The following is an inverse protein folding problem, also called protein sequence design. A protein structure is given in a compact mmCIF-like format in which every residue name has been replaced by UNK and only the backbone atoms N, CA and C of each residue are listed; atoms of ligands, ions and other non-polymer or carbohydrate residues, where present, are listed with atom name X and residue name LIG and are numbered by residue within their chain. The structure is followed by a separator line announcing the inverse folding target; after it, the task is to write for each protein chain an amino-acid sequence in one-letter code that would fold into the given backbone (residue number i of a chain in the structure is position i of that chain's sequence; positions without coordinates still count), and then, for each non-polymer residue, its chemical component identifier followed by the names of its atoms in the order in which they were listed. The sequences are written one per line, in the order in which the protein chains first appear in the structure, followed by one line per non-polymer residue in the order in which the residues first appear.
data_IF_765625487864
#
_entry.id   IF_765625487864
#
_cell.length_a   1.000
_cell.length_b   1.000
_cell.length_c   1.000
_cell.angle_alpha   90.00
_cell.angle_beta   90.00
_cell.angle_gamma   90.00
#
_symmetry.space_group_name_H-M   'P 1'
#
loop_
_entity.id
_entity.type
_entity.pdbx_description
1 polymer ?
#
# COMPACT_ATOMS: atom_id res chain seq x y z
N UNK A 1 -22.89 -38.64 -0.28
CA UNK A 1 -23.16 -37.68 -1.23
C UNK A 1 -23.08 -36.21 -1.08
N UNK A 2 -21.63 -36.29 0.03
CA UNK A 2 -21.44 -34.28 0.13
C UNK A 2 -20.26 -34.44 0.32
N UNK A 3 -19.47 -34.52 -0.92
CA UNK A 3 -17.83 -34.49 -1.63
C UNK A 3 -17.55 -33.35 -2.17
N UNK A 4 -16.88 -32.31 -2.16
CA UNK A 4 -16.28 -31.11 -2.63
C UNK A 4 -17.20 -30.06 -2.46
N UNK A 5 -17.33 -28.94 -2.41
CA UNK A 5 -18.15 -28.01 -1.99
C UNK A 5 -17.97 -27.35 -3.95
N UNK A 6 -18.12 -27.79 -4.87
CA UNK A 6 -18.49 -27.42 -5.91
C UNK A 6 -19.00 -27.67 -6.78
N UNK A 7 -19.88 -26.99 -7.99
CA UNK A 7 -20.99 -27.39 -8.76
C UNK A 7 -20.73 -28.79 -9.47
N UNK A 8 -21.62 -29.36 -9.66
CA UNK A 8 -21.68 -30.35 -10.90
C UNK A 8 -21.27 -29.84 -12.19
N UNK A 9 -21.57 -28.72 -12.10
CA UNK A 9 -21.13 -27.95 -13.75
C UNK A 9 -19.27 -28.15 -14.17
N UNK A 10 -18.59 -27.89 -12.61
CA UNK A 10 -17.37 -27.87 -12.01
C UNK A 10 -16.87 -28.96 -12.05
N UNK A 11 -17.37 -30.30 -11.45
CA UNK A 11 -16.86 -31.48 -11.55
C UNK A 11 -16.82 -32.03 -13.09
N UNK A 12 -18.26 -31.80 -13.75
CA UNK A 12 -18.34 -32.50 -15.18
C UNK A 12 -17.05 -31.75 -15.99
N UNK A 13 -16.87 -30.47 -16.00
CA UNK A 13 -15.45 -29.66 -16.65
C UNK A 13 -13.94 -30.54 -16.14
N UNK A 14 -13.86 -30.79 -14.85
CA UNK A 14 -12.80 -31.08 -14.43
C UNK A 14 -13.02 -32.90 -15.55
N UNK A 15 -14.02 -33.38 -15.31
CA UNK A 15 -13.81 -35.06 -15.95
C UNK A 15 -13.24 -34.44 -17.57
N UNK A 16 -14.00 -33.63 -18.19
CA UNK A 16 -14.20 -33.07 -19.45
C UNK A 16 -12.41 -33.16 -20.02
N UNK A 17 -11.78 -32.60 -18.93
CA UNK A 17 -9.89 -32.65 -19.50
C UNK A 17 -8.97 -33.69 -19.26
N UNK A 18 -8.53 -33.98 -20.98
CA UNK A 18 -8.10 -34.96 -20.93
C UNK A 18 -6.68 -35.24 -20.25
N UNK A 19 -6.82 -36.46 -19.10
CA UNK A 19 -5.43 -36.86 -18.71
C UNK A 19 -4.07 -36.16 -18.68
N UNK A 20 -3.60 -36.05 -20.44
CA UNK A 20 -2.45 -35.75 -21.01
C UNK A 20 -2.43 -33.75 -20.32
N UNK A 21 -3.45 -33.30 -20.63
CA UNK A 21 -3.72 -32.14 -20.04
C UNK A 21 -3.50 -32.04 -18.75
N UNK A 22 -3.67 -32.83 -18.06
CA UNK A 22 -3.66 -31.98 -16.22
C UNK A 22 -1.96 -32.43 -16.32
N UNK A 23 -1.41 -33.46 -16.73
CA UNK A 23 -0.18 -33.68 -16.54
C UNK A 23 0.78 -32.71 -16.88
N UNK A 24 0.52 -31.87 -18.48
CA UNK A 24 1.30 -30.97 -18.80
C UNK A 24 0.92 -29.58 -18.03
N UNK A 25 -0.23 -29.51 -17.45
CA UNK A 25 -0.36 -28.33 -16.22
C UNK A 25 0.58 -28.88 -15.25
N UNK A 26 0.46 -29.50 -14.59
CA UNK A 26 1.32 -29.76 -13.27
C UNK A 26 2.68 -30.22 -13.94
N UNK A 27 3.11 -30.31 -14.66
CA UNK A 27 4.67 -30.41 -15.79
C UNK A 27 5.27 -29.28 -15.79
N UNK A 28 4.42 -28.39 -16.00
CA UNK A 28 5.00 -27.05 -16.82
C UNK A 28 4.14 -26.04 -15.39
N UNK A 29 3.75 -26.45 -14.32
CA UNK A 29 4.19 -25.53 -13.22
C UNK A 29 4.79 -24.94 -12.59
N UNK A 30 5.21 -23.71 -12.52
CA UNK A 30 6.43 -22.39 -12.20
C UNK A 30 6.53 -23.15 -10.65
N UNK A 31 5.71 -23.02 -9.80
CA UNK A 31 5.94 -23.83 -8.30
C UNK A 31 5.96 -25.03 -8.58
N UNK A 32 6.71 -25.70 -7.26
CA UNK A 32 6.85 -27.21 -7.00
C UNK A 32 5.45 -27.70 -6.53
N UNK A 33 4.61 -28.64 -7.08
CA UNK A 33 4.18 -29.54 -6.48
C UNK A 33 4.48 -30.71 -6.21
N UNK A 34 4.32 -31.51 -4.87
CA UNK A 34 4.98 -32.48 -5.16
C UNK A 34 3.44 -33.54 -4.01
N UNK A 35 3.69 -34.31 -3.82
CA UNK A 35 2.33 -35.39 -3.69
C UNK A 35 2.98 -36.06 -2.68
N UNK A 36 2.44 -36.81 -1.18
CA UNK A 36 2.88 -37.99 -0.47
C UNK A 36 1.67 -38.67 -0.34
N UNK A 37 1.83 -40.31 -0.36
CA UNK A 37 0.92 -41.01 0.56
C UNK A 37 0.74 -40.60 1.56
N UNK A 38 -0.47 -41.74 2.32
CA UNK A 38 -0.09 -41.89 4.10
C UNK A 38 1.13 -42.19 4.56
N UNK A 39 2.07 -42.80 4.22
CA UNK A 39 3.78 -43.15 4.03
C UNK A 39 4.73 -42.49 4.06
N UNK A 40 4.42 -41.19 3.80
CA UNK A 40 5.14 -40.27 3.27
C UNK A 40 5.96 -40.80 1.86
N UNK A 41 5.68 -41.21 1.16
CA UNK A 41 6.13 -41.62 0.16
C UNK A 41 5.87 -40.77 -1.14
N UNK A 42 6.64 -40.21 -2.07
CA UNK A 42 6.66 -39.68 -3.51
C UNK A 42 5.38 -40.01 -4.26
N UNK A 43 4.56 -39.75 -4.54
CA UNK A 43 3.00 -39.62 -5.30
C UNK A 43 3.39 -39.47 -6.94
N UNK A 44 3.60 -38.30 -6.64
CA UNK A 44 4.06 -37.09 -7.72
C UNK A 44 4.67 -36.15 -7.46
N UNK A 45 5.80 -35.69 -8.15
CA UNK A 45 6.50 -34.22 -7.95
C UNK A 45 6.71 -33.74 -9.41
N UNK A 46 6.87 -32.48 -9.84
CA UNK A 46 6.78 -31.50 -10.98
C UNK A 46 8.09 -31.10 -11.07
N UNK A 47 9.00 -31.32 -11.85
CA UNK A 47 10.24 -30.67 -12.59
C UNK A 47 10.83 -29.54 -11.98
N UNK A 48 10.03 -28.76 -11.23
CA UNK A 48 10.45 -27.59 -10.04
C UNK A 48 11.61 -28.20 -9.08
N UNK A 49 11.09 -29.52 -8.39
CA UNK A 49 11.62 -30.18 -7.56
C UNK A 49 13.47 -30.00 -7.98
N UNK A 50 13.93 -29.86 -9.38
CA UNK A 50 15.43 -29.76 -9.30
C UNK A 50 15.54 -28.51 -9.24
N UNK A 51 14.73 -27.30 -8.91
CA UNK A 51 15.66 -25.75 -8.51
C UNK A 51 15.42 -26.54 -6.93
N UNK A 52 14.72 -26.74 -6.42
CA UNK A 52 14.49 -27.08 -5.03
C UNK A 52 15.48 -27.52 -4.29
N UNK A 53 15.80 -28.71 -4.90
CA UNK A 53 16.41 -29.78 -4.36
C UNK A 53 17.80 -30.64 -4.98
N UNK A 54 17.72 -29.87 -6.07
CA UNK A 54 19.51 -30.30 -6.85
C UNK A 54 18.96 -31.93 -7.71
N UNK A 55 17.11 -32.46 -7.40
CA UNK A 55 16.91 -33.84 -7.96
C UNK A 55 15.90 -33.65 -9.31
N UNK A 56 15.76 -35.14 -9.58
CA UNK A 56 14.48 -34.83 -10.90
C UNK A 56 13.39 -35.50 -10.26
N UNK A 57 12.07 -35.56 -10.72
CA UNK A 57 11.34 -35.92 -10.20
C UNK A 57 11.38 -37.83 -9.98
N UNK A 58 12.49 -38.47 -10.77
CA UNK A 58 12.94 -39.88 -11.30
C UNK A 58 13.39 -40.35 -10.15
N UNK A 59 14.36 -39.63 -9.55
CA UNK A 59 15.37 -39.53 -7.97
C UNK A 59 14.35 -39.87 -6.94
N UNK A 60 13.35 -38.64 -7.21
CA UNK A 60 12.24 -38.09 -6.19
C UNK A 60 11.22 -39.84 -5.65
N UNK A 61 10.72 -39.86 -7.21
CA UNK A 61 9.62 -41.19 -7.21
C UNK A 61 9.73 -41.99 -6.31
N UNK A 62 10.91 -42.73 -5.89
CA UNK A 62 11.42 -43.24 -5.02
C UNK A 62 11.35 -43.79 -3.94
N UNK A 63 11.35 -41.81 -3.05
CA UNK A 63 12.13 -42.66 -1.96
C UNK A 63 10.99 -41.87 -1.10
N UNK A 64 11.36 -41.36 0.16
CA UNK A 64 10.33 -41.48 1.10
C UNK A 64 10.81 -40.52 1.98
N UNK A 65 9.67 -39.26 2.11
CA UNK A 65 10.30 -37.88 2.73
C UNK A 65 11.05 -37.94 4.00
N UNK A 66 10.21 -38.87 5.07
CA UNK A 66 10.32 -39.15 6.52
C UNK A 66 12.06 -39.97 6.62
N UNK A 67 12.35 -40.99 6.13
CA UNK A 67 13.05 -42.13 6.35
C UNK A 67 14.39 -41.55 5.55
N UNK A 68 14.32 -40.76 4.23
CA UNK A 68 15.50 -40.39 3.74
C UNK A 68 15.67 -38.80 3.83
N UNK A 69 15.24 -38.59 5.45
CA UNK A 69 15.50 -36.69 5.26
C UNK A 69 16.96 -36.70 5.21
N UNK A 70 17.40 -35.84 4.15
CA UNK A 70 18.62 -35.30 4.18
C UNK A 70 18.61 -33.82 4.81
N UNK A 71 19.06 -33.55 6.19
CA UNK A 71 19.63 -32.38 7.16
C UNK A 71 20.25 -31.33 5.90
N UNK A 72 21.12 -31.67 5.07
CA UNK A 72 21.79 -30.88 4.03
C UNK A 72 21.21 -30.35 3.10
N UNK A 73 19.89 -30.57 2.54
CA UNK A 73 19.38 -30.54 2.07
C UNK A 73 17.44 -29.55 2.38
N UNK A 74 17.66 -30.33 3.17
CA UNK A 74 15.77 -29.27 3.70
C UNK A 74 15.86 -29.80 5.09
N UNK A 75 15.63 -29.44 6.46
CA UNK A 75 15.44 -29.62 7.62
C UNK A 75 13.98 -30.32 8.48
N UNK A 76 12.94 -29.81 7.98
CA UNK A 76 11.39 -30.42 8.29
C UNK A 76 11.07 -30.85 7.15
N UNK A 77 10.38 -32.29 7.66
CA UNK A 77 9.27 -32.39 7.08
C UNK A 77 7.65 -32.31 7.53
N UNK A 78 6.97 -31.58 7.08
CA UNK A 78 5.54 -31.29 7.69
C UNK A 78 4.09 -32.10 7.38
N UNK A 79 4.66 -33.39 7.11
CA UNK A 79 3.79 -34.59 7.02
C UNK A 79 2.94 -35.09 8.38
N UNK A 80 4.08 -35.08 8.88
CA UNK A 80 3.82 -35.84 10.16
C UNK A 80 2.48 -34.82 11.20
N UNK A 81 2.76 -33.31 10.92
CA UNK A 81 2.19 -32.36 11.45
C UNK A 81 0.69 -32.83 11.16
N UNK A 82 0.90 -32.60 9.61
CA UNK A 82 -0.79 -32.66 8.52
C UNK A 82 -1.65 -33.95 9.00
N UNK A 83 -0.90 -34.81 9.04
CA UNK A 83 -1.54 -36.15 9.31
C UNK A 83 -2.07 -35.88 10.74
N UNK A 84 -1.26 -35.30 11.67
CA UNK A 84 -2.27 -35.25 13.35
C UNK A 84 -2.76 -34.26 12.95
N UNK A 85 -3.43 -33.47 12.48
CA UNK A 85 -4.31 -32.38 12.39
C UNK A 85 -5.14 -32.68 11.41
N UNK A 86 -5.01 -33.39 10.32
CA UNK A 86 -5.93 -33.22 9.42
C UNK A 86 -6.68 -32.15 8.88
N UNK A 87 -5.72 -30.90 9.22
CA UNK A 87 -5.81 -29.56 8.41
C UNK A 87 -4.66 -29.06 7.66
N UNK A 88 -5.22 -28.24 6.97
CA UNK A 88 -4.15 -27.37 5.91
C UNK A 88 -2.62 -26.78 6.61
N UNK A 89 -1.57 -27.03 6.59
CA UNK A 89 -0.39 -26.96 7.12
C UNK A 89 0.23 -25.36 6.82
N UNK A 90 0.70 -24.48 6.83
CA UNK A 90 1.82 -23.42 6.34
C UNK A 90 2.88 -23.59 6.87
N UNK A 91 4.15 -23.60 6.74
CA UNK A 91 5.33 -23.69 7.46
C UNK A 91 6.42 -23.01 6.52
N UNK A 92 7.03 -22.29 7.07
CA UNK A 92 8.68 -22.17 6.29
C UNK A 92 9.78 -22.56 6.68
N UNK A 93 10.04 -23.64 5.29
CA UNK A 93 10.93 -24.59 5.54
C UNK A 93 12.29 -23.54 4.74
N UNK A 94 13.16 -24.53 5.52
CA UNK A 94 14.61 -23.92 4.89
C UNK A 94 15.24 -25.16 3.98
N UNK A 95 15.39 -24.36 2.58
CA UNK A 95 15.76 -25.18 2.05
C UNK A 95 17.69 -24.86 1.43
N UNK A 96 18.46 -25.43 1.93
CA UNK A 96 19.89 -25.55 2.30
C UNK A 96 20.08 -25.52 0.47
N UNK A 97 19.85 -25.96 -0.42
CA UNK A 97 20.46 -25.84 -1.93
C UNK A 97 19.94 -24.88 -2.61
N UNK A 98 19.35 -24.11 -1.91
CA UNK A 98 19.09 -22.69 -2.31
C UNK A 98 19.36 -21.61 -1.19
N UNK A 99 20.17 -21.66 -0.44
CA UNK A 99 20.37 -21.26 0.76
C UNK A 99 19.23 -20.23 1.40
N UNK A 100 17.67 -20.48 1.32
CA UNK A 100 16.57 -19.48 1.27
C UNK A 100 15.60 -20.38 1.99
N UNK A 101 14.59 -19.18 2.83
CA UNK A 101 13.63 -20.28 3.31
C UNK A 101 12.77 -19.53 1.84
N UNK A 102 11.57 -20.87 1.99
CA UNK A 102 10.32 -21.09 1.15
C UNK A 102 9.60 -21.39 2.04
N UNK A 103 8.11 -21.21 1.59
CA UNK A 103 7.06 -21.55 2.36
C UNK A 103 6.20 -22.53 1.78
N UNK A 104 6.02 -23.73 2.03
CA UNK A 104 4.81 -24.52 2.09
C UNK A 104 3.88 -24.47 2.63
N UNK A 105 2.83 -24.81 1.68
CA UNK A 105 1.53 -25.38 2.18
C UNK A 105 1.42 -27.02 1.79
N UNK A 106 0.47 -27.45 2.69
CA UNK A 106 0.10 -28.85 2.70
C UNK A 106 -0.95 -28.57 3.24
N UNK A 107 -1.63 -29.47 2.25
CA UNK A 107 -3.87 -29.70 2.28
C UNK A 107 -3.47 -31.51 2.11
N UNK A 108 -4.27 -32.00 3.27
CA UNK A 108 -4.56 -33.22 3.50
C UNK A 108 -5.56 -33.60 2.64
N UNK A 109 -5.63 -34.39 1.59
CA UNK A 109 -6.89 -35.29 1.11
C UNK A 109 -6.95 -36.11 1.96
N UNK A 110 -8.53 -36.43 2.16
CA UNK A 110 -8.83 -37.37 3.31
C UNK A 110 -9.79 -38.37 2.79
N UNK A 111 -9.90 -39.82 2.92
CA UNK A 111 -10.57 -40.75 2.40
C UNK A 111 -12.36 -40.70 3.22
N UNK A 112 -12.69 -41.31 2.40
CA UNK A 112 -14.11 -41.63 2.98
C UNK A 112 -14.25 -41.76 4.65
N UNK A 113 -13.36 -42.07 4.94
CA UNK A 113 -12.84 -42.64 6.26
C UNK A 113 -13.05 -41.21 7.38
N UNK A 114 -12.40 -40.38 6.48
CA UNK A 114 -11.70 -39.51 6.87
C UNK A 114 -10.47 -39.52 7.47
N UNK A 115 -9.49 -40.31 7.01
CA UNK A 115 -8.10 -40.71 6.88
C UNK A 115 -7.33 -39.98 6.23
N UNK A 116 -6.06 -39.89 6.27
CA UNK A 116 -5.11 -39.11 5.18
C UNK A 116 -4.46 -40.00 4.15
N UNK A 117 -5.49 -39.76 2.74
CA UNK A 117 -5.13 -40.63 1.97
C UNK A 117 -4.20 -40.24 1.00
N UNK A 118 -3.83 -39.12 0.69
CA UNK A 118 -2.83 -38.54 0.30
C UNK A 118 -2.56 -36.47 1.00
N UNK A 119 -1.40 -36.25 0.86
CA UNK A 119 -1.00 -34.69 1.25
C UNK A 119 -0.42 -34.34 -0.26
N UNK A 120 -0.94 -33.15 -0.87
CA UNK A 120 -0.59 -32.53 -1.63
C UNK A 120 0.07 -30.79 -1.23
N UNK A 121 1.47 -31.16 -1.60
CA UNK A 121 2.40 -30.04 -1.23
C UNK A 121 2.91 -28.67 -2.45
N UNK A 122 2.43 -27.69 -1.93
CA UNK A 122 3.07 -26.55 -3.05
C UNK A 122 3.91 -25.46 -1.98
N UNK A 123 5.11 -25.30 -2.94
CA UNK A 123 5.97 -24.34 -2.32
C UNK A 123 5.87 -22.83 -3.03
N UNK A 124 6.11 -21.95 -2.42
CA UNK A 124 6.57 -20.63 -2.68
C UNK A 124 7.96 -20.10 -2.50
N UNK A 125 8.29 -19.95 -3.27
CA UNK A 125 9.63 -19.45 -3.88
C UNK A 125 9.88 -17.87 -3.24
N UNK A 126 10.99 -17.66 -2.58
CA UNK A 126 10.83 -16.36 -2.05
C UNK A 126 10.93 -15.34 -3.70
N UNK A 127 10.22 -14.04 -2.81
CA UNK A 127 9.77 -12.93 -4.10
C UNK A 127 11.10 -12.81 -4.84
N UNK A 128 12.49 -12.85 -4.36
CA UNK A 128 13.76 -12.60 -4.99
C UNK A 128 14.42 -13.49 -5.93
N UNK A 129 13.81 -14.93 -6.02
CA UNK A 129 13.79 -15.56 -7.03
C UNK A 129 12.79 -15.12 -8.74
N UNK A 130 11.80 -14.33 -8.77
CA UNK A 130 11.41 -14.11 -9.76
C UNK A 130 11.86 -13.16 -10.57
N UNK A 131 12.01 -13.62 -11.72
CA UNK A 131 12.94 -12.78 -12.80
C UNK A 131 11.58 -11.87 -13.62
N UNK A 132 11.09 -10.31 -12.64
CA UNK A 132 10.54 -9.33 -13.11
C UNK A 132 11.12 -8.62 -14.05
N UNK A 133 11.76 -8.91 -14.99
CA UNK A 133 12.06 -9.21 -16.51
C UNK A 133 10.69 -8.81 -17.60
N UNK A 134 9.88 -9.48 -17.12
CA UNK A 134 8.53 -9.36 -17.99
C UNK A 134 7.67 -8.28 -17.11
N UNK A 135 7.98 -7.32 -16.38
CA UNK A 135 7.71 -6.44 -16.09
C UNK A 135 7.79 -5.41 -17.02
N UNK A 136 9.11 -5.45 -17.84
CA UNK A 136 9.06 -4.59 -19.58
C UNK A 136 8.61 -4.98 -20.65
N UNK A 137 7.85 -5.70 -20.33
CA UNK A 137 6.43 -5.84 -21.51
C UNK A 137 4.82 -6.09 -21.34
N UNK A 138 4.55 -5.81 -19.68
CA UNK A 138 3.34 -5.88 -18.93
C UNK A 138 3.90 -4.21 -19.07
N UNK A 139 3.73 -3.07 -20.38
CA UNK A 139 3.66 -1.92 -20.65
C UNK A 139 3.46 -1.20 -19.30
N UNK A 140 4.43 0.03 -19.11
CA UNK A 140 4.01 1.15 -18.52
C UNK A 140 3.20 1.53 -17.34
N UNK A 141 2.68 0.62 -16.37
CA UNK A 141 2.48 0.74 -14.92
C UNK A 141 2.54 2.39 -14.31
N UNK A 142 2.99 2.98 -15.28
CA UNK A 142 3.07 4.47 -14.95
C UNK A 142 1.56 5.09 -14.96
N UNK A 143 1.10 5.35 -13.70
CA UNK A 143 -0.02 4.93 -13.24
C UNK A 143 -1.52 5.19 -14.48
N UNK A 144 -1.98 3.94 -14.66
CA UNK A 144 -3.33 3.89 -14.95
C UNK A 144 -4.15 3.18 -13.93
N UNK A 145 -4.01 4.24 -13.25
CA UNK A 145 -5.65 3.93 -12.60
C UNK A 145 -6.25 5.22 -13.05
N UNK A 146 -7.13 4.94 -14.18
CA UNK A 146 -8.67 5.82 -14.72
C UNK A 146 -9.19 7.03 -13.64
N UNK A 147 -8.57 7.67 -12.69
CA UNK A 147 -8.80 8.87 -12.30
C UNK A 147 -9.17 9.95 -12.99
N UNK A 148 -9.92 10.24 -14.06
CA UNK A 148 -9.82 11.48 -14.57
C UNK A 148 -9.15 13.35 -13.92
N UNK A 149 -8.32 13.47 -14.49
CA UNK A 149 -7.38 14.23 -14.04
C UNK A 149 -8.06 15.88 -13.40
N UNK A 150 -9.02 15.58 -13.23
CA UNK A 150 -10.30 16.45 -12.52
C UNK A 150 -9.52 16.71 -10.71
N UNK A 151 -9.18 18.32 -10.60
CA UNK A 151 -9.24 18.07 -9.32
C UNK A 151 -10.25 18.65 -8.16
N UNK A 152 -11.11 17.86 -7.63
CA UNK A 152 -12.05 18.24 -6.92
C UNK A 152 -11.70 18.72 -5.62
N UNK A 153 -12.47 20.30 -6.05
CA UNK A 153 -12.20 20.79 -4.26
C UNK A 153 -12.44 22.57 -4.43
N UNK A 154 -13.32 23.12 -3.82
CA UNK A 154 -13.59 24.52 -4.13
C UNK A 154 -12.85 25.35 -2.68
N UNK A 155 -12.88 24.74 -1.80
CA UNK A 155 -12.03 25.48 -0.41
C UNK A 155 -11.09 26.63 -1.10
N UNK A 156 -10.89 27.74 -0.60
CA UNK A 156 -9.88 28.71 -0.62
C UNK A 156 -8.45 28.25 -0.53
N UNK A 157 -8.24 27.35 0.37
CA UNK A 157 -6.73 26.63 0.24
C UNK A 157 -6.39 25.87 -1.09
N UNK A 158 -7.47 25.02 -1.54
CA UNK A 158 -6.99 24.44 -2.74
C UNK A 158 -6.74 25.32 -3.98
N UNK A 159 -7.91 26.02 -3.91
CA UNK A 159 -7.66 27.19 -4.84
C UNK A 159 -6.44 28.18 -5.15
N UNK A 160 -5.84 28.89 -4.01
CA UNK A 160 -4.38 29.18 -3.73
C UNK A 160 -3.52 28.17 -3.84
N UNK A 161 -3.24 27.35 -3.73
CA UNK A 161 -2.40 26.17 -3.89
C UNK A 161 -2.38 26.10 -5.80
N UNK A 162 -3.23 25.86 -6.37
CA UNK A 162 -3.78 25.79 -7.65
C UNK A 162 -3.12 27.22 -8.62
N UNK A 163 -3.85 28.58 -8.01
CA UNK A 163 -3.53 29.77 -8.36
C UNK A 163 -1.67 29.77 -8.84
N UNK A 164 -1.01 28.65 -7.52
CA UNK A 164 0.46 29.25 -7.94
C UNK A 164 0.98 28.15 -8.94
N UNK A 165 0.91 26.47 -8.48
CA UNK A 165 1.09 25.98 -9.98
C UNK A 165 0.40 25.74 -10.91
N UNK A 166 -0.30 26.40 -11.30
CA UNK A 166 -1.30 27.23 -12.61
C UNK A 166 -0.29 28.41 -13.29
N UNK A 167 0.61 28.55 -12.50
CA UNK A 167 1.64 29.93 -12.77
C UNK A 167 2.87 29.82 -13.19
N UNK A 168 3.65 28.10 -12.05
CA UNK A 168 4.74 27.61 -12.20
C UNK A 168 4.52 26.10 -13.38
N UNK A 169 3.20 26.09 -13.61
CA UNK A 169 3.70 24.97 -14.42
C UNK A 169 4.45 25.88 -16.04
N UNK A 170 3.63 26.69 -16.56
CA UNK A 170 4.37 27.61 -17.53
C UNK A 170 5.83 27.79 -17.92
N UNK A 171 6.15 27.15 -16.76
CA UNK A 171 8.13 27.11 -16.33
C UNK A 171 8.71 25.64 -16.06
N UNK A 172 9.72 25.79 -16.23
CA UNK A 172 10.64 24.57 -16.08
C UNK A 172 11.26 24.83 -14.72
N UNK A 173 10.91 25.68 -13.40
CA UNK A 173 11.20 25.99 -12.09
C UNK A 173 10.89 24.41 -11.96
N UNK A 174 11.28 24.32 -10.54
CA UNK A 174 11.65 23.18 -9.67
C UNK A 174 10.33 23.06 -8.72
N UNK A 175 9.63 22.28 -8.23
CA UNK A 175 8.23 22.50 -7.83
C UNK A 175 8.43 21.48 -6.65
N UNK A 176 8.28 22.06 -5.20
CA UNK A 176 8.22 20.84 -3.96
C UNK A 176 6.59 21.62 -2.92
N UNK A 177 6.17 19.88 -3.05
CA UNK A 177 4.76 19.91 -2.83
C UNK A 177 4.76 19.35 -1.38
N UNK A 178 4.64 20.36 -0.50
CA UNK A 178 4.56 19.52 0.98
C UNK A 178 2.82 19.28 1.39
N UNK A 179 2.86 18.05 2.10
CA UNK A 179 1.32 17.90 2.70
C UNK A 179 1.46 16.54 2.99
N UNK A 180 0.65 16.17 4.35
CA UNK A 180 0.63 14.78 4.55
C UNK A 180 0.09 14.05 3.30
N UNK A 181 0.56 12.42 4.10
CA UNK A 181 0.11 11.18 3.51
C UNK A 181 -1.43 11.00 3.02
N UNK A 182 -1.69 11.02 1.95
CA UNK A 182 -3.10 10.91 1.26
C UNK A 182 -4.05 12.09 0.58
N UNK A 183 -2.89 13.67 0.84
CA UNK A 183 -3.58 14.75 0.64
C UNK A 183 -3.96 14.81 -0.85
N UNK A 184 -3.44 14.03 -1.14
CA UNK A 184 -3.53 14.60 -3.23
C UNK A 184 -2.34 15.05 -3.83
N UNK A 185 -1.26 15.10 -3.28
CA UNK A 185 0.21 15.44 -3.66
C UNK A 185 0.55 15.05 -5.52
N UNK A 186 0.10 13.80 -5.31
CA UNK A 186 0.22 13.55 -6.93
C UNK A 186 -0.45 14.06 -7.90
N UNK A 187 -2.17 13.99 -7.69
CA UNK A 187 -3.02 14.56 -8.15
C UNK A 187 -2.45 16.14 -8.89
N UNK A 188 -1.53 17.05 -7.65
CA UNK A 188 -1.09 18.03 -8.23
C UNK A 188 0.41 18.27 -8.92
N UNK A 189 1.09 17.03 -8.89
CA UNK A 189 2.07 16.55 -9.66
C UNK A 189 1.93 16.70 -11.10
N UNK A 190 0.69 15.57 -11.76
CA UNK A 190 0.07 15.11 -13.08
C UNK A 190 -0.63 16.55 -13.25
N UNK A 191 -1.54 17.76 -12.56
CA UNK A 191 -2.00 18.99 -12.96
C UNK A 191 -0.82 20.07 -13.31
N UNK A 192 0.31 20.24 -12.70
CA UNK A 192 1.51 20.87 -13.53
C UNK A 192 1.90 20.61 -14.38
N UNK A 193 2.24 19.08 -14.56
CA UNK A 193 2.44 18.51 -16.21
C UNK A 193 1.54 18.83 -17.06
N UNK A 194 0.23 18.59 -16.90
CA UNK A 194 -0.86 18.41 -18.04
C UNK A 194 -0.58 20.31 -18.09
N UNK A 195 -0.68 21.08 -17.30
CA UNK A 195 -0.41 22.24 -17.59
C UNK A 195 0.57 23.09 -17.90
N UNK A 196 1.39 22.23 -18.45
CA UNK A 196 3.00 22.92 -18.44
C UNK A 196 3.50 22.71 -20.34
N UNK A 197 4.61 23.04 -20.29
CA UNK A 197 4.75 23.36 -21.91
C UNK A 197 5.23 21.75 -22.50
N UNK A 198 5.71 20.64 -21.29
CA UNK A 198 5.81 19.31 -21.65
C UNK A 198 4.75 18.43 -21.38
N UNK A 199 3.56 19.17 -21.29
CA UNK A 199 2.48 18.18 -21.33
C UNK A 199 1.88 17.02 -22.25
N UNK A 200 2.66 17.35 -23.45
CA UNK A 200 2.68 15.89 -24.63
C UNK A 200 3.81 15.25 -24.34
N UNK A 201 4.76 15.49 -23.27
CA UNK A 201 5.68 14.76 -23.29
C UNK A 201 5.44 13.70 -22.02
N UNK A 202 7.04 12.56 -21.58
CA UNK A 202 6.85 11.65 -20.63
C UNK A 202 6.34 12.88 -19.66
N UNK A 203 5.58 11.85 -18.76
CA UNK A 203 5.35 12.22 -17.08
C UNK A 203 5.81 10.63 -16.37
N UNK A 204 6.59 11.21 -15.78
CA UNK A 204 7.20 9.54 -14.86
C UNK A 204 7.28 9.83 -13.42
N UNK A 205 6.46 9.01 -12.77
CA UNK A 205 6.24 9.07 -11.39
C UNK A 205 6.65 7.89 -11.05
N UNK A 206 7.75 8.31 -9.58
CA UNK A 206 8.45 7.22 -8.33
C UNK A 206 8.17 7.71 -7.29
N UNK A 207 7.74 6.65 -6.34
CA UNK A 207 7.59 6.83 -4.94
C UNK A 207 8.70 6.13 -4.10
N UNK A 208 9.56 7.09 -3.98
CA UNK A 208 10.98 6.85 -3.37
C UNK A 208 10.88 6.19 -1.82
N UNK A 209 9.76 6.28 -0.64
CA UNK A 209 9.76 5.32 -0.23
C UNK A 209 8.92 3.76 -0.41
N UNK A 210 8.68 3.93 -1.68
CA UNK A 210 8.00 1.88 -1.59
C UNK A 210 8.83 1.16 -2.24
N UNK A 211 10.22 1.46 -2.28
CA UNK A 211 11.25 0.66 -3.53
C UNK A 211 12.64 0.68 -2.19
N UNK A 212 13.32 -0.78 -1.94
CA UNK A 212 14.58 -0.74 -1.21
C UNK A 212 15.39 0.08 -2.15
N UNK A 213 16.52 0.68 -1.22
CA UNK A 213 17.71 1.97 -1.73
C UNK A 213 18.00 1.34 -3.25
N UNK A 214 18.41 -0.08 -3.02
CA UNK A 214 19.71 -0.65 -4.31
C UNK A 214 18.80 -1.01 -5.42
N UNK A 215 17.43 -1.48 -5.54
CA UNK A 215 16.39 -1.04 -6.26
C UNK A 215 16.06 0.00 -6.91
N UNK A 216 15.64 1.02 -6.28
CA UNK A 216 15.74 2.54 -6.26
C UNK A 216 16.50 3.05 -7.30
N UNK A 217 17.80 3.15 -6.78
CA UNK A 217 19.15 3.46 -7.52
C UNK A 217 19.02 2.97 -8.88
N UNK A 218 19.06 1.07 -9.24
CA UNK A 218 18.87 0.38 -10.34
C UNK A 218 17.56 1.36 -11.47
N UNK A 219 16.48 1.62 -10.52
CA UNK A 219 15.71 2.17 -11.55
C UNK A 219 15.24 3.31 -12.01
N UNK A 220 15.97 4.49 -11.55
CA UNK A 220 16.28 6.05 -11.66
C UNK A 220 16.70 6.07 -12.43
N UNK A 221 18.69 5.49 -12.35
CA UNK A 221 19.38 5.31 -13.09
C UNK A 221 20.20 4.48 -14.36
N UNK A 222 19.24 3.94 -14.11
CA UNK A 222 19.35 2.40 -14.77
C UNK A 222 20.90 1.81 -14.59
N UNK A 223 21.39 0.74 -15.55
CA UNK A 223 22.41 0.11 -15.36
C UNK A 223 23.00 -0.89 -16.57
N UNK A 224 24.10 -0.68 -16.32
CA UNK A 224 24.70 -1.42 -17.74
C UNK A 224 24.90 -2.95 -17.67
N UNK A 225 24.97 -3.98 -18.83
CA UNK A 225 25.61 -4.95 -18.48
C UNK A 225 26.44 -5.63 -17.54
N UNK A 226 26.28 -6.67 -17.19
CA UNK A 226 26.95 -7.39 -15.79
C UNK A 226 27.41 -6.27 -14.79
N UNK A 227 26.78 -5.17 -14.45
CA UNK A 227 26.89 -4.13 -13.36
C UNK A 227 27.21 -5.14 -11.88
N UNK A 228 26.04 -5.90 -11.83
CA UNK A 228 26.11 -6.59 -10.27
C UNK A 228 25.97 -7.82 -10.16
N UNK A 229 25.81 -8.74 -9.15
CA UNK A 229 25.05 -10.22 -9.54
C UNK A 229 23.60 -10.15 -9.56
N UNK A 230 23.40 -10.27 -10.43
CA UNK A 230 21.70 -10.97 -10.88
C UNK A 230 21.26 -9.51 -12.19
N UNK A 231 22.46 -8.73 -12.74
CA UNK A 231 21.58 -7.99 -13.38
C UNK A 231 21.93 -8.13 -15.32
N UNK A 232 20.63 -8.05 -15.76
CA UNK A 232 20.34 -8.30 -16.79
C UNK A 232 21.49 -8.40 -17.32
N UNK A 233 21.86 -9.11 -18.43
CA UNK A 233 23.31 -9.22 -19.93
C UNK A 233 22.71 -8.08 -20.61
N UNK A 234 21.28 -7.66 -20.48
CA UNK A 234 21.25 -6.47 -21.85
C UNK A 234 21.36 -5.11 -21.02
N UNK A 235 21.89 -4.72 -19.48
CA UNK A 235 21.09 -3.78 -18.89
C UNK A 235 19.74 -3.31 -18.46
N UNK A 236 19.60 -2.39 -17.94
CA UNK A 236 18.63 -1.68 -18.15
C UNK A 236 18.83 -0.07 -18.11
N UNK A 237 17.53 0.71 -19.11
CA UNK A 237 17.35 2.11 -19.12
C UNK A 237 16.62 2.45 -18.19
N UNK A 238 16.87 3.26 -16.90
CA UNK A 238 17.01 4.45 -15.70
C UNK A 238 15.50 5.32 -16.55
N UNK A 239 15.02 5.21 -15.63
CA UNK A 239 13.27 5.91 -15.46
C UNK A 239 13.71 7.59 -15.75
N UNK A 240 15.25 8.45 -15.22
CA UNK A 240 15.33 8.99 -15.54
C UNK A 240 15.78 9.85 -17.08
N UNK A 241 16.43 8.84 -17.43
CA UNK A 241 16.35 8.67 -19.60
C UNK A 241 15.06 8.45 -20.20
N UNK A 242 14.27 7.76 -19.25
CA UNK A 242 12.87 7.58 -20.30
C UNK A 242 12.31 8.96 -20.45
N UNK A 243 12.48 9.60 -19.00
CA UNK A 243 11.42 10.91 -18.64
C UNK A 243 12.01 11.98 -19.47
N UNK A 244 13.27 12.11 -20.18
CA UNK A 244 13.94 12.66 -21.58
C UNK A 244 12.99 13.76 -22.04
N UNK A 245 13.43 14.86 -21.68
CA UNK A 245 12.11 15.94 -22.48
C UNK A 245 10.85 16.47 -21.70
N UNK A 246 10.46 15.60 -20.63
CA UNK A 246 9.65 14.82 -20.02
C UNK A 246 9.84 15.90 -18.65
N UNK A 247 8.84 15.13 -17.80
CA UNK A 247 8.66 15.34 -16.38
C UNK A 247 8.71 14.25 -15.65
N UNK A 248 9.55 14.31 -14.36
CA UNK A 248 10.39 13.71 -13.50
C UNK A 248 9.34 14.15 -11.92
N UNK A 249 8.66 12.95 -11.79
CA UNK A 249 8.01 13.21 -10.63
C UNK A 249 8.64 12.55 -9.61
N UNK A 250 9.43 12.54 -8.20
CA UNK A 250 9.34 12.08 -7.15
C UNK A 250 8.76 12.48 -5.47
N UNK A 251 7.56 11.17 -5.83
CA UNK A 251 7.05 11.19 -4.03
C UNK A 251 7.61 10.72 -2.88
N UNK A 252 7.38 11.32 -2.30
CA UNK A 252 8.32 11.16 -0.34
C UNK A 252 9.41 11.04 -0.98
N UNK A 253 10.43 12.50 -1.38
CA UNK A 253 11.62 12.74 -1.39
C UNK A 253 12.77 12.82 -0.08
N UNK A 254 11.53 13.28 1.45
CA UNK A 254 12.34 13.05 2.19
C UNK A 254 12.69 11.37 2.74
N UNK A 255 12.71 10.77 2.31
CA UNK A 255 12.84 9.88 2.32
C UNK A 255 14.15 8.61 1.77
N UNK A 256 14.63 9.89 0.99
CA UNK A 256 15.84 9.30 -0.12
C UNK A 256 17.01 9.32 1.03
N UNK A 257 18.19 8.20 1.14
CA UNK A 257 19.49 8.57 1.72
C UNK A 257 20.50 9.42 1.13
N UNK A 258 21.52 9.71 2.03
CA UNK A 258 22.58 10.80 1.69
C UNK A 258 23.18 10.27 0.35
N UNK A 259 23.48 9.22 -0.48
CA UNK A 259 24.27 8.82 -1.44
C UNK A 259 23.47 9.33 -2.20
N UNK A 260 22.08 8.70 -2.49
CA UNK A 260 20.97 9.15 -3.36
C UNK A 260 20.71 10.16 -3.86
N UNK A 261 20.61 11.43 -2.42
CA UNK A 261 20.58 12.95 -2.48
C UNK A 261 21.42 14.09 -3.30
N UNK A 262 22.99 12.60 -3.64
CA UNK A 262 24.08 13.86 -4.18
C UNK A 262 23.19 13.37 -5.63
N UNK A 263 23.32 12.00 -5.86
CA UNK A 263 23.27 11.72 -7.39
C UNK A 263 21.75 12.57 -8.04
N UNK A 264 20.70 12.58 -7.43
CA UNK A 264 19.34 13.61 -7.29
C UNK A 264 20.13 14.78 -7.64
N UNK A 265 21.12 15.27 -6.47
CA UNK A 265 21.67 16.99 -7.17
C UNK A 265 22.31 17.11 -8.69
N UNK A 266 22.97 16.04 -8.49
CA UNK A 266 23.85 16.14 -9.95
C UNK A 266 22.79 15.90 -11.45
N UNK A 267 21.81 15.45 -11.13
CA UNK A 267 20.43 15.51 -11.95
C UNK A 267 19.95 16.38 -12.13
N UNK A 268 19.86 17.28 -11.05
CA UNK A 268 18.98 18.69 -11.43
C UNK A 268 20.02 19.78 -11.66
N UNK A 269 21.30 19.73 -11.28
CA UNK A 269 21.92 21.01 -11.01
C UNK A 269 22.76 20.62 -12.76
N UNK A 270 23.06 19.25 -13.29
CA UNK A 270 24.27 19.58 -14.22
C UNK A 270 23.38 18.54 -15.22
N UNK A 271 22.25 18.54 -15.59
CA UNK A 271 20.96 17.47 -16.48
C UNK A 271 21.88 16.18 -16.73
N UNK A 272 22.75 15.60 -15.69
CA UNK A 272 23.23 14.42 -16.04
C UNK A 272 23.07 13.18 -14.82
N UNK A 273 23.56 12.20 -15.27
CA UNK A 273 23.43 10.91 -14.32
C UNK A 273 24.53 9.60 -14.84
N UNK A 274 24.87 8.72 -13.95
CA UNK A 274 25.98 7.62 -14.36
C UNK A 274 25.13 6.75 -13.96
N UNK A 275 24.38 5.66 -15.10
CA UNK A 275 23.74 4.48 -15.05
C UNK A 275 25.16 3.37 -14.05
N UNK A 276 24.26 2.68 -13.24
CA UNK A 276 25.27 1.36 -11.94
C UNK A 276 26.26 1.21 -13.40
N UNK A 277 27.10 0.93 -12.65
CA UNK A 277 28.53 0.05 -13.27
C UNK A 277 29.22 0.99 -14.36
N UNK A 278 28.36 2.16 -14.54
CA UNK A 278 29.39 3.02 -15.27
C UNK A 278 30.11 4.10 -15.12
N UNK A 279 30.83 4.17 -15.67
CA UNK A 279 31.89 5.49 -15.58
C UNK A 279 31.93 6.69 -16.33
N UNK A 280 30.78 6.54 -17.88
CA UNK A 280 30.42 7.72 -18.36
C UNK A 280 29.01 8.08 -18.28
N UNK A 281 29.00 9.70 -18.13
CA UNK A 281 27.92 10.03 -17.70
C UNK A 281 27.15 10.56 -19.03
N UNK A 282 25.37 10.24 -18.82
CA UNK A 282 24.36 10.13 -19.67
C UNK A 282 23.70 11.88 -19.46
N UNK A 283 22.97 12.36 -20.54
CA UNK A 283 22.45 13.51 -20.02
C UNK A 283 20.69 13.05 -19.83
N UNK A 284 20.15 14.09 -19.73
CA UNK A 284 18.32 14.13 -19.61
C UNK A 284 18.16 15.12 -19.32
N UNK A 285 17.42 15.88 -20.00
CA UNK A 285 16.36 17.14 -19.97
C UNK A 285 15.28 16.76 -19.54
N UNK A 286 15.38 17.05 -17.90
CA UNK A 286 13.98 16.63 -17.50
C UNK A 286 13.80 18.11 -16.80
N UNK A 287 11.84 18.23 -16.33
CA UNK A 287 11.79 18.91 -15.49
C UNK A 287 11.36 17.96 -14.04
N UNK A 288 11.91 18.45 -13.05
CA UNK A 288 11.55 17.97 -11.31
C UNK A 288 10.41 18.35 -11.03
N UNK A 289 9.70 17.48 -10.58
CA UNK A 289 8.62 17.88 -9.28
C UNK A 289 8.62 16.95 -7.81
N UNK A 290 8.35 17.40 -7.21
CA UNK A 290 8.87 16.68 -5.67
C UNK A 290 7.93 17.09 -4.47
N UNK A 291 7.66 16.13 -3.77
CA UNK A 291 6.52 15.93 -2.94
C UNK A 291 6.97 15.45 -1.78
N UNK A 292 6.81 15.75 -0.04
CA UNK A 292 6.62 14.95 0.93
C UNK A 292 5.80 15.49 1.60
N UNK A 293 5.61 14.65 2.58
CA UNK A 293 4.76 14.61 4.28
C UNK A 293 6.02 15.17 5.10
N UNK A 294 7.47 15.42 5.28
CA UNK A 294 8.56 15.90 6.14
C UNK A 294 9.01 17.19 5.95
N UNK A 295 8.98 17.59 7.33
CA UNK A 295 9.77 19.15 7.01
C UNK A 295 11.45 18.57 6.76
N UNK A 296 11.66 19.34 5.12
CA UNK A 296 13.02 19.02 4.73
C UNK A 296 13.67 19.97 5.56
N UNK A 297 13.64 20.87 5.83
CA UNK A 297 14.47 21.93 7.20
C UNK A 297 14.78 21.13 7.90
N UNK A 298 13.90 20.74 8.83
CA UNK A 298 14.13 19.92 10.08
C UNK A 298 15.28 18.80 9.90
N UNK A 299 15.03 18.00 8.63
CA UNK A 299 16.40 17.04 8.15
C UNK A 299 17.08 17.51 7.76
N UNK A 300 17.53 18.60 7.36
CA UNK A 300 18.80 19.29 7.05
C UNK A 300 19.24 19.51 8.40
N UNK A 301 18.54 20.07 9.90
CA UNK A 301 19.58 20.40 10.49
C UNK A 301 19.87 18.94 11.56
N UNK A 302 18.99 18.27 10.92
CA UNK A 302 18.99 16.66 11.72
C UNK A 302 20.06 15.97 10.63
N UNK A 303 20.90 16.43 9.68
CA UNK A 303 22.03 15.84 8.78
C UNK A 303 21.48 15.06 8.24
N UNK A 304 20.05 14.87 8.10
CA UNK A 304 19.40 13.26 7.06
C UNK A 304 19.34 14.03 5.87
N UNK A 305 19.18 15.56 5.50
CA UNK A 305 19.11 15.96 4.22
C UNK A 305 20.16 17.01 3.89
N UNK A 306 20.54 16.81 3.23
CA UNK A 306 21.95 17.80 2.53
C UNK A 306 20.98 18.86 2.19
N UNK A 307 21.77 20.05 2.62
CA UNK A 307 21.22 21.63 2.44
C UNK A 307 21.07 22.20 1.10
N UNK A 308 22.43 21.65 0.41
CA UNK A 308 22.95 22.12 -1.22
C UNK A 308 21.37 21.44 -1.97
N UNK A 309 20.84 20.28 -2.02
CA UNK A 309 19.75 19.80 -2.17
C UNK A 309 18.65 21.02 -2.33
N UNK A 310 18.31 20.73 -0.59
CA UNK A 310 16.97 21.50 0.04
C UNK A 310 17.04 22.68 -0.76
N UNK A 311 17.73 23.33 -1.39
CA UNK A 311 17.86 24.68 -1.51
C UNK A 311 17.52 24.61 -3.12
N UNK A 312 17.83 23.52 -3.95
CA UNK A 312 17.33 23.41 -5.37
C UNK A 312 16.36 22.70 -5.70
N UNK A 313 15.53 22.60 -4.43
CA UNK A 313 14.18 21.80 -4.86
C UNK A 313 13.48 23.10 -4.60
N UNK A 314 13.50 23.61 -2.99
CA UNK A 314 12.70 24.67 -2.40
C UNK A 314 12.60 25.63 -3.37
N UNK A 315 12.65 25.84 -4.55
CA UNK A 315 12.70 27.05 -5.42
C UNK A 315 11.28 27.62 -5.60
N UNK A 316 10.29 26.53 -6.13
CA UNK A 316 8.36 27.00 -5.64
C UNK A 316 8.17 25.63 -4.44
N UNK A 317 7.45 26.20 -3.34
CA UNK A 317 7.34 25.75 -2.47
C UNK A 317 5.57 26.06 -2.91
N UNK A 318 4.65 24.61 -2.46
CA UNK A 318 3.52 24.62 -2.26
C UNK A 318 2.86 23.61 -1.45
N UNK A 319 2.02 24.51 0.02
CA UNK A 319 1.60 22.95 1.15
C UNK A 319 0.02 22.83 1.09
N UNK A 320 0.07 21.47 0.44
CA UNK A 320 -1.39 21.13 0.20
C UNK A 320 -1.86 20.95 1.83
N UNK A 321 -3.02 21.73 2.56
CA UNK A 321 -3.68 21.06 3.80
C UNK A 321 -3.75 20.05 3.75
N UNK A 322 -4.44 19.29 5.01
CA UNK A 322 -4.77 18.49 5.13
C UNK A 322 -6.43 18.40 4.86
N UNK A 323 -6.84 16.91 4.69
CA UNK A 323 -8.78 17.10 4.39
C UNK A 323 -9.20 18.22 5.67
N UNK A 324 -9.32 17.73 7.04
CA UNK A 324 -9.64 18.29 8.09
C UNK A 324 -9.73 19.78 8.19
N UNK A 325 -8.91 20.71 7.01
CA UNK A 325 -8.58 22.14 7.33
C UNK A 325 -9.42 22.49 6.00
N UNK A 326 -10.05 21.30 5.44
CA UNK A 326 -10.82 22.06 3.84
C UNK A 326 -11.90 21.28 3.97
N UNK A 327 -13.22 21.31 4.94
CA UNK A 327 -14.36 20.69 5.08
C UNK A 327 -15.15 20.75 3.97
N UNK A 328 -15.14 22.29 3.28
CA UNK A 328 -16.09 22.51 1.78
C UNK A 328 -15.43 21.16 0.80
N UNK A 329 -14.11 20.69 0.59
CA UNK A 329 -13.80 19.38 -0.03
C UNK A 329 -14.14 18.47 0.18
N UNK A 330 -14.63 18.01 1.65
CA UNK A 330 -14.90 16.53 1.93
C UNK A 330 -16.32 16.14 1.75
N UNK A 331 -17.01 17.11 2.17
CA UNK A 331 -18.69 16.48 0.96
C UNK A 331 -18.42 16.57 -0.48
N UNK A 332 -17.69 17.11 -0.90
CA UNK A 332 -17.63 17.19 -2.55
C UNK A 332 -16.86 16.07 -3.12
N UNK A 333 -15.98 15.32 -2.35
CA UNK A 333 -15.04 14.18 -2.66
C UNK A 333 -15.98 13.23 -2.27
N UNK A 334 -16.61 12.97 -1.25
CA UNK A 334 -17.46 11.88 -0.30
C UNK A 334 -18.12 11.75 -1.80
N UNK A 335 -19.06 12.71 -2.20
CA UNK A 335 -20.14 12.24 -3.18
C UNK A 335 -19.79 12.05 -4.46
N UNK A 336 -18.40 12.34 -5.01
CA UNK A 336 -17.73 12.28 -5.90
C UNK A 336 -17.55 10.25 -5.73
N UNK A 337 -16.70 10.45 -5.10
CA UNK A 337 -16.22 8.71 -4.30
C UNK A 337 -18.36 8.10 -4.74
N UNK A 338 -18.81 8.69 -3.81
CA UNK A 338 -20.03 7.68 -3.37
C UNK A 338 -20.66 7.31 -5.22
N UNK A 339 -20.83 8.49 -5.78
CA UNK A 339 -20.79 8.17 -7.71
C UNK A 339 -20.04 7.16 -8.47
N UNK A 340 -19.01 7.67 -7.85
CA UNK A 340 -17.82 6.79 -8.97
C UNK A 340 -18.12 4.51 -8.17
N UNK A 341 -18.20 4.61 -6.73
CA UNK A 341 -18.69 3.56 -6.39
C UNK A 341 -20.02 2.95 -6.74
N UNK A 342 -20.99 4.00 -6.83
CA UNK A 342 -22.16 3.26 -7.29
C UNK A 342 -22.24 2.66 -8.56
N UNK A 343 -21.65 3.50 -9.81
CA UNK A 343 -21.76 3.28 -11.06
C UNK A 343 -20.48 1.90 -10.81
N UNK A 344 -19.16 1.60 -10.28
CA UNK A 344 -18.86 0.60 -10.25
C UNK A 344 -19.35 -0.66 -9.62
N UNK A 345 -20.24 -0.60 -8.70
CA UNK A 345 -20.38 -1.74 -8.15
C UNK A 345 -22.50 -2.01 -7.94
N UNK A 346 -23.03 -1.09 -9.60
CA UNK A 346 -24.40 -1.40 -9.84
C UNK A 346 -25.17 -0.96 -8.99
N UNK A 347 -24.47 0.08 -7.73
CA UNK A 347 -25.65 0.33 -6.66
C UNK A 347 -26.42 1.77 -6.93
N UNK A 348 -26.93 2.17 -6.32
CA UNK A 348 -27.92 3.72 -5.76
C UNK A 348 -27.75 3.86 -4.54
N UNK A 349 -26.66 3.98 -3.91
CA UNK A 349 -26.53 4.17 -2.96
C UNK A 349 -26.55 6.05 -2.10
N UNK A 350 -27.16 6.46 -1.88
CA UNK A 350 -27.60 7.97 -1.06
C UNK A 350 -27.03 8.30 0.04
N UNK A 351 -26.25 9.21 0.90
CA UNK A 351 -26.01 9.34 2.57
C UNK A 351 -27.21 10.37 2.97
N UNK A 352 -27.90 10.19 4.23
CA UNK A 352 -28.48 10.41 4.84
C UNK A 352 -28.30 12.03 5.32
N UNK A 353 -28.93 12.79 5.98
CA UNK A 353 -28.95 14.51 6.35
C UNK A 353 -28.25 14.09 7.09
N UNK A 354 -27.76 12.93 7.68
CA UNK A 354 -27.07 12.85 9.62
C UNK A 354 -25.23 12.66 8.96
N UNK A 355 -25.32 12.10 7.99
CA UNK A 355 -23.91 11.77 7.51
C UNK A 355 -23.01 13.08 6.83
N UNK A 356 -23.41 14.03 6.40
CA UNK A 356 -22.61 15.41 6.25
C UNK A 356 -21.95 15.46 7.27
N UNK A 357 -22.47 16.10 8.19
CA UNK A 357 -22.15 16.64 9.17
C UNK A 357 -20.50 15.80 10.43
N UNK A 358 -20.97 14.38 10.03
CA UNK A 358 -20.30 13.51 10.46
C UNK A 358 -18.71 13.53 9.61
N UNK A 359 -18.70 13.51 8.36
CA UNK A 359 -17.59 13.33 7.36
C UNK A 359 -16.73 14.60 7.81
N UNK A 360 -17.36 15.74 8.34
CA UNK A 360 -17.07 17.54 7.99
C UNK A 360 -16.21 16.84 9.86
N UNK A 361 -16.95 16.71 10.71
CA UNK A 361 -15.89 16.70 12.10
C UNK A 361 -15.40 15.12 12.63
N UNK A 362 -14.47 14.88 11.31
CA UNK A 362 -14.09 13.57 11.50
C UNK A 362 -12.36 14.20 11.12
N UNK A 363 -11.42 14.01 11.92
CA UNK A 363 -10.47 13.83 11.52
C UNK A 363 -9.06 13.77 11.04
N UNK A 364 -9.86 12.57 9.42
CA UNK A 364 -9.07 11.86 8.50
C UNK A 364 -7.49 11.50 8.55
N UNK A 365 -6.73 11.10 9.41
CA UNK A 365 -5.61 10.83 9.79
C UNK A 365 -5.19 10.44 8.42
N UNK A 366 -6.19 10.12 7.50
CA UNK A 366 -5.12 9.05 6.25
C UNK A 366 -6.11 10.14 4.80
N UNK A 367 -6.64 10.89 5.36
CA UNK A 367 -6.88 12.16 4.51
C UNK A 367 -7.71 11.80 3.33
N UNK A 368 -7.57 12.08 2.16
CA UNK A 368 -8.37 11.37 1.08
C UNK A 368 -8.58 10.16 0.68
N UNK A 369 -7.42 9.59 0.70
CA UNK A 369 -7.07 7.95 0.28
C UNK A 369 -8.24 7.47 1.91
N UNK A 370 -8.42 7.90 3.61
CA UNK A 370 -9.14 7.07 4.12
C UNK A 370 -10.74 7.54 3.59
N UNK A 371 -10.74 8.57 3.27
CA UNK A 371 -12.74 8.92 2.35
C UNK A 371 -12.44 8.12 1.59
N UNK A 372 -11.64 7.99 0.59
CA UNK A 372 -11.97 7.12 -0.69
C UNK A 372 -12.31 5.35 0.04
N UNK A 373 -11.38 5.17 0.96
CA UNK A 373 -11.61 3.84 1.34
C UNK A 373 -13.02 3.67 2.20
N UNK A 374 -13.45 4.80 3.40
CA UNK A 374 -14.77 4.46 3.77
C UNK A 374 -15.91 4.50 2.95
N UNK A 375 -15.77 5.61 1.91
CA UNK A 375 -16.89 5.43 0.93
C UNK A 375 -17.51 4.18 0.48
N UNK A 376 -16.00 3.69 -0.13
CA UNK A 376 -16.38 2.15 -0.74
C UNK A 376 -17.27 1.35 -0.19
N UNK A 377 -16.22 0.98 1.40
CA UNK A 377 -16.47 0.34 2.05
C UNK A 377 -18.51 0.62 2.25
N UNK A 378 -18.94 1.81 3.08
CA UNK A 378 -20.35 2.29 3.20
C UNK A 378 -21.11 1.17 1.83
N UNK A 379 -20.57 2.04 0.46
CA UNK A 379 -21.48 1.37 -0.51
C UNK A 379 -21.70 -0.24 -0.33
N UNK A 380 -20.43 -0.55 -0.20
CA UNK A 380 -20.65 -2.45 -0.38
C UNK A 380 -21.59 -3.02 0.93
N UNK A 381 -21.31 -2.34 2.10
CA UNK A 381 -21.62 -3.28 2.91
C UNK A 381 -22.61 -2.47 4.07
N UNK A 382 -22.93 -1.16 3.32
CA UNK A 382 -24.99 -0.39 3.79
C UNK A 382 -25.91 -1.73 3.63
N UNK A 383 -26.49 -1.63 4.54
CA UNK A 383 -28.20 -1.90 4.31
C UNK A 383 -28.82 -1.09 3.33
N UNK A 384 -29.72 -1.78 2.12
CA UNK A 384 -30.81 -0.58 1.64
C UNK A 384 -30.26 0.17 0.81
N UNK A 385 -30.54 1.64 0.32
CA UNK A 385 -30.40 2.64 -0.10
C UNK A 385 -29.95 3.89 0.20
N UNK A 386 -30.20 3.69 1.29
CA UNK A 386 -29.48 4.75 2.28
C UNK A 386 -28.25 4.80 2.90
N UNK A 387 -27.14 5.54 2.86
CA UNK A 387 -26.25 5.32 4.24
C UNK A 387 -26.50 6.17 5.25
N UNK A 388 -26.64 5.43 6.58
CA UNK A 388 -26.95 6.33 7.85
C UNK A 388 -26.02 6.60 8.75
N UNK A 389 -26.39 7.18 9.59
CA UNK A 389 -25.00 7.65 10.71
C UNK A 389 -24.96 6.48 11.33
N UNK A 390 -25.19 5.38 11.37
CA UNK A 390 -24.80 4.30 12.51
C UNK A 390 -24.02 3.57 11.34
N UNK A 391 -23.77 3.03 10.01
CA UNK A 391 -23.13 3.02 8.95
C UNK A 391 -22.04 3.53 9.56
N UNK A 392 -21.95 5.22 8.88
CA UNK A 392 -20.35 5.66 9.31
C UNK A 392 -19.78 5.04 11.01
N UNK A 393 -20.34 5.45 11.98
CA UNK A 393 -19.82 5.34 12.94
C UNK A 393 -19.53 3.70 13.66
N UNK A 394 -20.04 2.89 12.71
CA UNK A 394 -19.64 1.20 12.88
C UNK A 394 -18.37 1.29 12.23
N UNK A 395 -17.83 1.62 10.72
CA UNK A 395 -16.68 1.50 10.57
C UNK A 395 -15.53 2.82 10.67
N UNK A 396 -15.71 3.93 11.01
CA UNK A 396 -14.78 4.61 12.27
C UNK A 396 -14.49 4.03 13.09
N UNK A 397 -15.36 3.36 13.79
CA UNK A 397 -15.02 2.92 15.60
C UNK A 397 -14.08 1.49 15.50
N UNK A 398 -14.16 1.00 14.06
CA UNK A 398 -12.85 -0.34 14.23
C UNK A 398 -11.77 0.37 13.70
N UNK A 399 -11.82 1.24 12.76
CA UNK A 399 -10.72 1.77 12.54
C UNK A 399 -9.66 2.55 13.47
N UNK A 400 -10.31 3.33 14.68
CA UNK A 400 -9.78 3.55 15.39
C UNK A 400 -9.03 3.04 16.90
N UNK A 401 -10.04 1.89 16.98
CA UNK A 401 -9.57 0.77 17.85
C UNK A 401 -8.54 -0.26 17.71
N UNK A 402 -8.17 -0.12 15.55
CA UNK A 402 -6.88 -0.76 15.23
C UNK A 402 -5.85 0.12 15.65
N UNK A 403 -6.13 1.88 15.52
CA UNK A 403 -4.87 2.31 15.92
C UNK A 403 -4.71 2.09 17.38
N UNK A 404 -3.95 1.47 18.48
CA UNK A 404 -3.57 1.48 19.65
C UNK A 404 -2.37 2.64 19.67
N UNK A 405 -3.00 4.08 19.14
CA UNK A 405 -2.41 4.86 20.27
C UNK A 405 -1.69 4.86 21.62
N UNK A 406 -0.37 3.88 21.66
CA UNK A 406 0.42 4.06 22.79
C UNK A 406 0.70 5.46 22.81
N UNK A 407 0.16 5.98 23.72
CA UNK A 407 -0.37 7.55 24.25
C UNK A 407 0.86 7.35 25.64
N UNK A 408 1.93 7.39 25.62
CA UNK A 408 2.97 7.32 27.21
C UNK A 408 2.12 8.99 27.57
N UNK A 409 0.28 8.23 28.14
CA UNK A 409 -0.40 9.19 29.06
C UNK A 409 -0.20 8.50 30.32
N UNK A 410 -0.10 8.93 31.27
CA UNK A 410 -0.14 8.31 32.78
C UNK A 410 -1.76 8.62 32.82
N UNK A 411 -2.10 7.70 33.57
CA UNK A 411 -3.68 7.01 33.77
C UNK A 411 -4.78 8.81 34.29
N UNK A 412 -4.26 9.35 35.05
CA UNK A 412 -4.55 10.93 35.08
C UNK A 412 -5.30 11.58 33.95
N UNK A 413 -4.07 12.14 32.86
CA UNK A 413 -3.77 12.58 31.94
C UNK A 413 -4.99 12.25 30.88
N UNK A 414 -5.40 10.35 30.39
CA UNK A 414 -6.14 9.97 29.34
C UNK A 414 -7.58 10.79 30.09
N UNK A 415 -7.79 10.12 31.36
CA UNK A 415 -9.03 10.47 32.14
C UNK A 415 -9.41 11.53 31.84
N UNK A 416 -8.46 12.81 32.43
CA UNK A 416 -9.28 14.29 32.32
C UNK A 416 -8.89 14.67 30.65
N UNK A 417 -8.72 14.41 29.43
CA UNK A 417 -8.98 14.51 28.58
C UNK A 417 -10.31 13.83 27.99
N UNK A 418 -10.32 12.56 28.07
CA UNK A 418 -11.38 11.71 28.31
C UNK A 418 -12.90 12.56 29.02
N UNK A 419 -12.85 13.19 30.09
CA UNK A 419 -13.82 14.32 30.97
C UNK A 419 -14.36 15.29 30.43
N UNK A 420 -12.85 16.13 29.69
CA UNK A 420 -13.37 17.12 28.64
C UNK A 420 -13.72 17.23 27.94
N UNK A 421 -13.32 16.04 26.92
CA UNK A 421 -14.03 15.91 25.60
C UNK A 421 -15.60 15.66 26.01
N UNK A 422 -15.93 14.59 26.93
CA UNK A 422 -17.23 14.34 27.08
C UNK A 422 -18.31 15.42 27.67
N UNK A 423 -17.42 16.40 28.54
CA UNK A 423 -18.08 18.04 28.79
C UNK A 423 -18.30 18.83 28.17
N UNK A 424 -17.41 19.32 27.19
CA UNK A 424 -17.78 20.14 26.15
C UNK A 424 -18.84 19.20 24.89
N UNK A 425 -18.48 18.52 24.47
CA UNK A 425 -19.73 17.55 23.50
C UNK A 425 -21.45 17.62 24.50
N UNK A 426 -21.11 17.11 25.20
CA UNK A 426 -22.48 17.85 25.98
C UNK A 426 -22.99 19.18 26.69
N UNK A 427 -21.99 20.17 26.60
CA UNK A 427 -22.53 21.35 26.54
C UNK A 427 -22.49 21.95 25.26
N UNK A 428 -22.13 21.88 24.35
CA UNK A 428 -22.64 22.00 22.71
C UNK A 428 -24.53 21.85 22.93
N UNK A 429 -24.57 20.26 23.02
CA UNK A 429 -25.76 20.14 22.79
C UNK A 429 -26.11 20.75 24.03
N UNK A 430 -26.54 20.30 24.78
CA UNK A 430 -27.74 21.24 26.21
C UNK A 430 -27.51 22.42 26.73
N UNK A 431 -26.70 23.13 26.63
CA UNK A 431 -26.09 24.61 27.02
C UNK A 431 -26.95 25.06 27.86
N UNK A 432 -26.60 24.33 29.33
CA UNK A 432 -27.30 24.15 30.52
C UNK A 432 -26.71 23.31 30.96
N UNK A 433 -26.18 23.74 32.48
CA UNK A 433 -25.75 23.09 33.62
C UNK A 433 -26.41 21.80 33.44
N UNK A 434 -28.09 22.21 33.76
CA UNK A 434 -29.28 21.66 34.62
C UNK A 434 -29.41 20.52 33.48
N UNK A 435 -29.70 20.55 32.25
CA UNK A 435 -29.83 19.91 31.35
C UNK A 435 -28.70 18.34 31.09
N UNK A 436 -27.39 19.43 30.87
CA UNK A 436 -26.35 18.18 31.24
C UNK A 436 -26.20 17.46 31.81
N UNK A 437 -26.28 18.03 33.48
CA UNK A 437 -26.33 17.18 34.79
C UNK A 437 -27.36 16.33 34.56
N UNK A 438 -28.44 16.39 34.38
CA UNK A 438 -29.48 14.86 33.60
C UNK A 438 -29.16 14.14 33.00
N UNK A 439 -28.91 14.76 31.72
CA UNK A 439 -28.44 13.62 30.56
C UNK A 439 -27.10 12.44 30.90
N UNK A 440 -25.85 13.40 31.71
CA UNK A 440 -24.71 12.73 32.36
C UNK A 440 -24.75 11.96 33.80
N UNK A 441 -26.34 12.41 34.06
CA UNK A 441 -26.32 11.54 35.73
C UNK A 441 -25.87 12.04 36.49
N UNK A 442 -25.35 13.53 36.81
CA UNK A 442 -24.62 13.68 37.73
C UNK A 442 -24.98 15.14 38.50
N UNK A 443 -24.68 15.25 39.38
CA UNK A 443 -25.16 16.65 40.12
C UNK A 443 -25.17 18.13 39.58
N UNK A 444 -25.87 18.76 39.66
CA UNK A 444 -25.74 19.93 39.01
C UNK A 444 -24.64 21.02 39.23
N UNK A 445 -23.87 20.57 40.72
CA UNK A 445 -23.06 21.45 41.18
C UNK A 445 -21.74 20.78 40.60
N UNK A 446 -21.81 19.54 40.44
CA UNK A 446 -20.67 18.88 39.49
C UNK A 446 -20.85 19.18 38.10
N UNK A 447 -21.72 19.30 37.25
CA UNK A 447 -21.77 19.85 36.09
C UNK A 447 -21.32 21.39 36.08
N UNK A 448 -21.78 21.80 36.78
CA UNK A 448 -21.48 23.23 36.31
C UNK A 448 -19.58 23.43 36.89
N UNK A 449 -19.22 22.66 37.88
CA UNK A 449 -17.37 22.89 37.76
C UNK A 449 -16.92 22.90 36.73
N UNK A 450 -17.68 21.22 36.12
CA UNK A 450 -17.00 21.04 35.06
C UNK A 450 -17.07 21.64 33.92
N UNK A 451 -17.95 21.91 33.82
CA UNK A 451 -18.32 23.58 32.71
C UNK A 451 -17.30 24.33 33.18
N UNK A 452 -16.88 25.12 34.31
CA UNK A 452 -16.22 26.22 34.30
C UNK A 452 -14.94 25.55 34.35
N UNK A 453 -14.24 24.56 34.52
CA UNK A 453 -12.79 24.00 34.18
C UNK A 453 -12.67 23.59 32.70
N UNK A 454 -13.59 23.06 31.85
CA UNK A 454 -13.09 22.70 30.80
C UNK A 454 -13.80 23.60 29.46
N UNK A 455 -15.04 24.66 29.79
CA UNK A 455 -15.34 25.35 29.07
C UNK A 455 -15.60 26.74 28.80
N UNK A 456 -15.02 27.43 29.86
CA UNK A 456 -14.68 29.08 30.16
C UNK A 456 -13.08 29.27 30.82
N UNK A 457 -12.83 28.43 31.04
CA UNK A 457 -11.02 28.21 31.19
C UNK A 457 -10.14 28.82 29.76
N UNK A 458 -10.65 28.58 28.84
CA UNK A 458 -9.94 29.05 27.67
C UNK A 458 -10.03 30.93 27.32
N UNK A 459 -10.35 31.59 27.69
CA UNK A 459 -10.67 33.07 27.57
C UNK A 459 -9.57 33.70 28.21
N UNK A 460 -9.02 33.60 29.29
CA UNK A 460 -7.80 34.30 29.99
C UNK A 460 -6.61 33.40 29.83
N UNK A 461 -6.01 33.86 28.25
CA UNK A 461 -4.64 33.94 28.19
C UNK A 461 -4.04 34.29 26.91
#
# INVERSE_FOLDING_TARGET
MEETGYSEEYQAYLDSLPKETLLKILENAYTEVFVTDADDRYVYTNPACMRHYGLTPEQMKNMNLQSELRPERWKISLSGRVKKSKKVIIAENKYYAMEQNVVTISVPILDEEGNVEMIVSTTQDPINSYDFSIKNEVKTIVSEEEDSGEIIGSSKAIKRCLSILQKVSKTDINVLILGESGTGKSFLSKYVHTNSLRKDKPFISINCSAIPETLLESELFGYVPHAFTGASNKGKEGLIKIANGGTLFLDEIGELSLPMQVKILDVIENKRFIPVGSTTPEHADIRIITATNKDLYQLVQDNKFREDLYWRLNSIKTTLPPLRERPEDIISLANYFLNVFNEKYKTNKYFSKKVPPLLCGYHWPGNIRQLRNLVERLVILSDGKVIEDYDFQRFTSEEESGSKRVVNSDYESVMEEAERKLVENSYLFYKSSRKMAEALNISQSKAYRLIRKYVYDEKED
#
